data_IF_619035035966
#
_entry.id   IF_619035035966
#
_cell.length_a   1.000
_cell.length_b   1.000
_cell.length_c   1.000
_cell.angle_alpha   90.00
_cell.angle_beta   90.00
_cell.angle_gamma   90.00
#
_symmetry.space_group_name_H-M   'P 1'
#
loop_
_entity.id
_entity.type
_entity.pdbx_description
1 polymer ?
#
# COMPACT_ATOMS: atom_id res chain seq x y z
N UNK A 1 6.10 7.86 -7.37
CA UNK A 1 4.91 7.36 -7.73
C UNK A 1 5.29 6.25 -6.38
N UNK A 2 6.17 5.65 -5.95
CA UNK A 2 6.54 4.88 -4.95
C UNK A 2 6.35 5.14 -4.01
N UNK A 3 6.96 6.37 -3.41
CA UNK A 3 6.44 7.19 -1.92
C UNK A 3 4.94 7.49 -1.74
N UNK A 4 4.24 7.83 -3.07
CA UNK A 4 2.73 8.11 -2.88
C UNK A 4 2.34 6.15 -2.75
N UNK A 5 2.06 5.31 -3.56
CA UNK A 5 1.99 3.86 -2.75
C UNK A 5 2.06 3.45 -1.80
N UNK A 6 3.53 3.77 -1.70
CA UNK A 6 3.97 3.69 -0.03
C UNK A 6 2.84 4.07 1.06
N UNK A 7 2.75 5.32 1.13
CA UNK A 7 1.32 6.01 1.69
C UNK A 7 0.10 5.28 1.80
N UNK A 8 0.03 5.02 0.24
CA UNK A 8 -1.37 4.00 0.57
C UNK A 8 -1.26 2.78 1.23
N UNK A 9 -0.40 1.97 0.87
CA UNK A 9 0.38 0.82 1.56
C UNK A 9 -0.07 0.80 2.86
N UNK A 10 0.61 1.74 3.89
CA UNK A 10 0.33 2.08 5.14
C UNK A 10 -0.98 2.46 5.41
N UNK A 11 -2.03 3.73 4.56
CA UNK A 11 -3.17 3.31 5.27
C UNK A 11 -4.35 2.35 4.85
N UNK A 12 -3.78 1.60 4.45
CA UNK A 12 -4.35 0.06 4.27
C UNK A 12 -3.87 -0.97 4.90
N UNK A 13 -3.19 -0.41 5.85
CA UNK A 13 -2.38 -1.24 7.34
C UNK A 13 -1.99 -2.61 5.87
N UNK A 14 -1.26 -2.46 5.26
CA UNK A 14 -0.47 -2.98 4.56
C UNK A 14 0.77 -3.41 4.31
N UNK A 15 1.46 -1.92 5.19
CA UNK A 15 2.56 -1.83 5.98
C UNK A 15 2.74 -1.13 7.05
N UNK A 16 3.05 -1.42 8.33
CA UNK A 16 3.26 -0.61 9.46
C UNK A 16 3.58 0.93 9.25
N UNK A 17 4.47 0.82 8.45
CA UNK A 17 5.75 2.13 8.09
C UNK A 17 6.17 2.50 7.28
N UNK A 18 6.18 3.70 6.95
CA UNK A 18 6.74 3.95 5.36
C UNK A 18 7.79 3.53 4.46
N UNK A 19 8.92 3.24 5.26
CA UNK A 19 10.45 3.03 5.16
C UNK A 19 10.27 0.57 4.41
N UNK A 20 9.31 0.45 5.20
CA UNK A 20 9.10 -0.85 4.85
C UNK A 20 7.90 -0.83 3.52
N UNK A 21 7.01 0.14 3.66
CA UNK A 21 6.02 0.15 3.01
C UNK A 21 6.80 0.94 1.30
N UNK A 22 7.89 1.34 0.92
CA UNK A 22 8.65 1.84 -0.05
C UNK A 22 9.41 0.84 -0.03
N UNK A 23 10.02 -0.15 0.46
CA UNK A 23 10.62 -1.43 0.08
C UNK A 23 9.39 -2.38 -0.30
N UNK A 24 8.77 -2.90 0.38
CA UNK A 24 7.41 -3.34 -0.41
C UNK A 24 6.89 -3.04 -1.94
N UNK A 25 6.77 -1.86 -1.76
CA UNK A 25 5.95 -1.35 -3.45
C UNK A 25 7.24 -1.39 -4.46
N UNK A 26 8.25 -1.09 -4.01
CA UNK A 26 9.39 -2.05 -5.25
C UNK A 26 9.72 -3.23 -5.59
N UNK A 27 9.71 -3.97 -4.29
CA UNK A 27 9.56 -5.78 -4.87
C UNK A 27 8.49 -5.69 -5.28
N UNK A 28 6.95 -5.56 -5.07
CA UNK A 28 6.60 -5.93 -5.78
C UNK A 28 6.34 -5.62 -6.99
N UNK A 29 6.76 -4.38 -7.50
CA UNK A 29 6.75 -3.57 -8.72
C UNK A 29 7.58 -4.41 -9.68
N UNK A 30 8.89 -4.91 -8.89
CA UNK A 30 10.11 -6.02 -9.52
C UNK A 30 8.96 -8.05 -9.85
N UNK A 31 7.92 -7.94 -9.30
CA UNK A 31 7.68 -9.25 -9.38
C UNK A 31 7.72 -10.18 -8.23
N UNK A 32 7.78 -9.75 -7.25
CA UNK A 32 8.41 -10.52 -6.02
C UNK A 32 7.61 -9.97 -4.34
N UNK A 33 7.07 -10.88 -3.83
CA UNK A 33 6.54 -10.21 -2.89
C UNK A 33 6.87 -11.04 -1.54
N UNK A 34 7.90 -10.42 -0.68
CA UNK A 34 9.00 -10.25 0.55
C UNK A 34 8.19 -10.91 1.73
N UNK A 35 8.24 -11.93 2.47
CA UNK A 35 7.97 -12.96 3.45
C UNK A 35 7.23 -11.67 4.44
N UNK A 36 8.17 -10.75 5.03
CA UNK A 36 7.17 -9.44 5.64
C UNK A 36 6.15 -9.24 5.28
N UNK A 37 6.15 -8.65 3.58
CA UNK A 37 4.57 -8.29 3.22
C UNK A 37 3.97 -9.22 3.37
N UNK A 38 3.94 -10.30 3.25
CA UNK A 38 3.31 -11.38 3.32
C UNK A 38 2.78 -11.73 4.70
N UNK A 39 3.54 -11.88 5.78
CA UNK A 39 3.16 -11.94 6.93
C UNK A 39 2.36 -11.17 7.57
N UNK A 40 2.38 -9.90 6.82
CA UNK A 40 1.04 -9.01 7.18
C UNK A 40 0.08 -8.90 6.68
N UNK A 41 -0.33 -9.61 5.59
CA UNK A 41 -1.01 -9.54 4.96
C UNK A 41 -2.03 -10.57 5.11
N UNK A 42 -1.12 -11.55 5.90
CA UNK A 42 -2.15 -12.51 6.30
C UNK A 42 -2.91 -12.43 7.75
N UNK A 43 -2.37 -11.34 7.89
CA UNK A 43 -3.52 -11.01 9.26
C UNK A 43 -4.37 -9.96 8.86
N UNK A 44 -4.23 -9.65 7.61
CA UNK A 44 -5.26 -8.80 7.24
C UNK A 44 -6.51 -9.77 6.68
N UNK A 45 -7.95 -9.12 7.35
CA UNK A 45 -9.05 -10.10 7.04
C UNK A 45 -9.84 -9.88 5.45
N UNK A 46 -9.44 -8.68 5.00
CA UNK A 46 -9.95 -7.87 3.57
C UNK A 46 -9.55 -8.79 2.25
N UNK A 47 -8.26 -8.75 2.98
CA UNK A 47 -7.24 -9.79 1.78
C UNK A 47 -7.10 -11.17 1.48
N UNK A 48 -7.64 -11.76 3.03
CA UNK A 48 -7.89 -12.89 3.12
C UNK A 48 -9.33 -13.56 1.88
N UNK A 49 -10.09 -12.21 2.61
CA UNK A 49 -11.34 -12.69 1.46
C UNK A 49 -11.47 -12.42 0.32
N UNK A 50 -10.52 -11.85 -0.40
CA UNK A 50 -10.33 -10.96 -1.97
C UNK A 50 -9.56 -11.79 -2.60
N UNK A 51 -8.19 -12.46 -1.68
CA UNK A 51 -7.18 -13.91 -2.82
C UNK A 51 -8.24 -15.62 -2.11
N UNK A 52 -9.27 -15.38 -1.43
CA UNK A 52 -9.90 -16.45 -2.17
C UNK A 52 -9.20 -17.57 -0.57
N UNK A 53 -8.87 -17.55 0.24
CA UNK A 53 -8.11 -18.34 1.24
C UNK A 53 -6.72 -17.91 2.10
N UNK A 54 -6.25 -19.16 1.27
CA UNK A 54 -5.01 -19.01 1.93
C UNK A 54 -3.93 -17.95 1.56
N UNK A 55 -3.24 -17.03 1.87
CA UNK A 55 -2.61 -16.06 1.32
C UNK A 55 -1.28 -16.36 1.38
N UNK A 56 -0.72 -16.54 -0.15
CA UNK A 56 0.24 -17.11 -0.50
C UNK A 56 1.05 -16.07 -1.55
N UNK A 57 2.02 -15.95 -1.50
CA UNK A 57 2.94 -15.13 -2.93
C UNK A 57 2.40 -15.13 -3.87
N UNK A 58 2.15 -16.24 -4.06
CA UNK A 58 1.71 -16.24 -6.15
C UNK A 58 0.05 -16.01 -6.20
N UNK A 59 -0.92 -15.75 -4.79
CA UNK A 59 -2.20 -14.97 -4.96
C UNK A 59 -1.57 -13.91 -4.66
N UNK A 60 -1.11 -13.02 -3.75
CA UNK A 60 -0.56 -12.13 -3.35
C UNK A 60 -0.31 -10.85 -4.61
N UNK A 61 1.17 -11.42 -5.10
CA UNK A 61 1.38 -10.58 -6.11
C UNK A 61 0.63 -10.41 -7.08
N UNK A 62 -0.23 -11.03 -8.21
CA UNK A 62 -0.99 -10.51 -8.82
C UNK A 62 -2.48 -9.66 -7.89
N UNK A 63 -2.42 -9.76 -6.80
CA UNK A 63 -3.75 -9.09 -6.35
C UNK A 63 -2.76 -7.65 -5.82
N UNK A 64 -1.97 -7.62 -5.65
CA UNK A 64 -1.31 -6.21 -5.20
C UNK A 64 -0.73 -5.65 -6.35
N UNK A 65 -0.66 -5.90 -7.19
CA UNK A 65 -0.39 -5.16 -8.65
C UNK A 65 -1.39 -4.94 -9.39
N UNK A 66 -2.58 -5.49 -8.95
CA UNK A 66 -3.83 -4.92 -9.80
C UNK A 66 -4.65 -4.31 -8.78
N UNK A 67 -4.09 -4.01 -7.27
CA UNK A 67 -4.07 -2.90 -6.32
C UNK A 67 -3.38 -1.30 -6.43
N UNK A 68 -2.14 -1.45 -6.47
CA UNK A 68 -1.24 -0.66 -7.48
C UNK A 68 -2.07 0.24 -8.48
N UNK A 69 -2.43 -0.38 -9.56
CA UNK A 69 -3.19 0.44 -10.56
C UNK A 69 -3.96 1.16 -9.93
N UNK A 70 -5.01 0.66 -9.44
CA UNK A 70 -6.27 1.09 -8.83
C UNK A 70 -5.97 2.28 -8.01
N UNK A 71 -5.00 2.44 -6.69
CA UNK A 71 -4.20 3.25 -5.87
C UNK A 71 -3.37 4.29 -6.80
N UNK A 72 -3.30 4.01 -7.86
CA UNK A 72 -2.37 5.16 -8.39
C UNK A 72 -3.93 6.16 -9.18
N UNK A 73 -4.62 6.12 -9.64
CA UNK A 73 -5.99 6.07 -9.78
C UNK A 73 -6.83 7.05 -9.01
N UNK A 74 -6.53 6.51 -7.22
CA UNK A 74 -7.40 7.14 -6.35
C UNK A 74 -6.43 8.29 -6.15
N UNK A 75 -4.92 7.71 -5.52
CA UNK A 75 -4.27 8.84 -5.87
C UNK A 75 -4.60 9.85 -6.33
N UNK A 76 -4.30 10.00 -7.66
CA UNK A 76 -4.47 10.77 -8.49
C UNK A 76 -5.72 12.14 -8.70
N UNK A 77 -6.76 11.15 -8.19
CA UNK A 77 -8.07 11.39 -7.36
C UNK A 77 -7.96 12.09 -6.08
N UNK A 78 -7.29 11.58 -5.26
CA UNK A 78 -7.03 12.51 -3.80
C UNK A 78 -6.48 14.12 -3.75
N UNK A 79 -5.60 13.79 -4.86
CA UNK A 79 -4.80 14.94 -5.54
C UNK A 79 -5.26 15.83 -6.23
N UNK A 80 -6.07 16.14 -6.49
CA UNK A 80 -7.42 16.80 -7.05
C UNK A 80 -8.20 17.08 -6.19
N UNK A 81 -8.55 16.17 -5.29
CA UNK A 81 -10.00 16.71 -4.13
C UNK A 81 -9.03 16.70 -2.97
N UNK A 82 -8.39 17.18 -2.28
CA UNK A 82 -7.50 17.02 -1.29
C UNK A 82 -8.51 17.32 0.29
N UNK A 83 -9.58 17.50 0.21
CA UNK A 83 -10.86 17.55 0.92
C UNK A 83 -11.65 16.56 1.42
N UNK A 84 -11.50 15.45 0.41
CA UNK A 84 -12.21 13.92 0.45
C UNK A 84 -11.60 13.48 1.91
N UNK A 85 -12.05 13.19 2.60
CA UNK A 85 -11.79 12.50 3.83
C UNK A 85 -10.70 11.25 3.63
N UNK A 86 -10.66 10.51 3.04
CA UNK A 86 -9.36 9.88 2.95
C UNK A 86 -8.36 10.20 2.24
N UNK A 87 -8.39 11.21 1.06
CA UNK A 87 -7.53 11.86 0.86
C UNK A 87 -7.16 13.28 2.09
N UNK A 88 -7.55 13.48 3.05
CA UNK A 88 -7.09 14.08 4.19
C UNK A 88 -6.31 13.16 4.47
N UNK A 89 -6.27 12.36 5.42
CA UNK A 89 -5.56 10.78 6.07
C UNK A 89 -4.60 10.23 5.40
N UNK A 90 -4.67 10.48 3.57
CA UNK A 90 -3.22 10.00 2.96
C UNK A 90 -2.22 11.23 2.81
N UNK A 91 -2.68 12.13 2.70
CA UNK A 91 -1.43 13.19 2.89
C UNK A 91 -1.26 13.67 4.22
N UNK A 92 -1.86 13.17 4.65
CA UNK A 92 -1.27 13.53 6.59
C UNK A 92 0.17 12.29 6.97
N UNK A 93 -0.54 11.42 6.55
CA UNK A 93 0.80 9.73 6.07
C UNK A 93 2.03 10.30 5.57
N UNK A 94 1.74 10.90 4.53
CA UNK A 94 2.72 11.41 3.51
C UNK A 94 3.45 12.96 4.22
N UNK A 95 2.79 13.87 4.58
CA UNK A 95 3.71 14.84 5.62
C UNK A 95 4.60 14.35 6.79
N UNK A 96 3.94 13.28 7.75
CA UNK A 96 4.38 13.13 8.85
C UNK A 96 5.97 11.96 8.21
N UNK A 97 6.04 11.49 7.06
CA UNK A 97 6.48 11.29 6.38
C UNK A 97 7.99 12.14 6.18
N UNK A 98 7.47 13.09 5.12
CA UNK A 98 8.62 14.18 4.76
C UNK A 98 8.91 15.21 5.92
N UNK A 99 8.35 15.15 6.72
CA UNK A 99 8.35 15.53 8.35
C UNK A 99 9.48 14.78 9.03
N UNK A 100 9.94 13.75 8.81
CA UNK A 100 10.79 12.95 9.68
C UNK A 100 11.99 12.82 8.60
N UNK A 101 12.33 13.26 7.31
CA UNK A 101 13.36 13.11 6.51
C UNK A 101 14.18 14.59 6.64
N UNK A 102 13.60 15.68 7.09
CA UNK A 102 13.90 17.09 6.90
C UNK A 102 15.03 16.96 8.21
#
# INVERSE_FOLDING_TARGET
MDIKLAAWMVQKEFAENMDDAIGFVRAVKDGSCPDALLNILKKNMDVMMEVGGKVTAEKVLPYLTEKFKSAEKLIAFWEANPKDTNAVFYHRRLAEYNDSQS
#
